data_IF_899794109954
#
_entry.id   IF_899794109954
#
_cell.length_a   1.000
_cell.length_b   1.000
_cell.length_c   1.000
_cell.angle_alpha   90.00
_cell.angle_beta   90.00
_cell.angle_gamma   90.00
#
_symmetry.space_group_name_H-M   'P 1'
#
loop_
_entity.id
_entity.type
_entity.pdbx_description
1 polymer ?
#
# COMPACT_ATOMS: atom_id res chain seq x y z
N UNK A 1 -9.32 -59.12 3.25
CA UNK A 1 -9.39 -57.88 4.27
C UNK A 1 -7.87 -57.67 4.51
N UNK A 2 -7.19 -56.18 4.93
CA UNK A 2 -7.98 -54.88 4.89
C UNK A 2 -7.31 -54.09 3.26
N UNK A 3 -8.61 -53.17 3.35
CA UNK A 3 -8.29 -52.07 2.23
C UNK A 3 -7.50 -50.98 3.38
N UNK A 4 -6.86 -50.28 2.63
CA UNK A 4 -5.85 -49.25 3.79
C UNK A 4 -6.32 -47.85 2.84
N UNK A 5 -6.98 -47.10 3.94
CA UNK A 5 -7.55 -45.78 3.10
C UNK A 5 -6.86 -44.86 2.35
N UNK A 6 -7.24 -44.43 1.16
CA UNK A 6 -7.04 -43.42 0.39
C UNK A 6 -6.83 -41.88 1.19
N UNK A 7 -5.46 -41.28 0.45
CA UNK A 7 -5.83 -40.01 1.36
C UNK A 7 -5.12 -39.43 0.92
N UNK A 8 -4.33 -39.09 0.10
CA UNK A 8 -3.66 -38.12 -1.62
C UNK A 8 -5.04 -37.60 -2.36
N UNK A 9 -5.18 -36.36 -2.27
CA UNK A 9 -4.39 -35.01 -2.70
C UNK A 9 -5.38 -33.95 -2.49
N UNK A 10 -5.01 -32.96 -1.58
CA UNK A 10 -5.32 -31.87 -1.96
C UNK A 10 -4.60 -30.78 -0.57
N UNK A 11 -3.22 -31.36 -0.09
CA UNK A 11 -2.41 -30.71 0.31
C UNK A 11 -1.63 -29.75 -0.30
N UNK A 12 -1.79 -29.39 -1.70
CA UNK A 12 -0.50 -28.86 -2.88
C UNK A 12 -0.53 -27.71 -2.48
N UNK A 13 -1.35 -26.62 -2.35
CA UNK A 13 -2.56 -25.40 -2.04
C UNK A 13 -2.21 -24.22 -0.94
N UNK A 14 -1.59 -24.74 0.20
CA UNK A 14 -1.44 -24.18 1.02
C UNK A 14 -0.03 -23.36 1.14
N UNK A 15 1.39 -24.37 0.43
CA UNK A 15 2.53 -23.55 -0.20
C UNK A 15 2.44 -22.46 -0.58
N UNK A 16 1.45 -21.94 -1.55
CA UNK A 16 1.70 -21.10 -2.23
C UNK A 16 1.14 -19.56 -1.14
N UNK A 17 0.60 -19.57 -0.15
CA UNK A 17 0.06 -18.30 0.97
C UNK A 17 1.41 -18.16 1.59
N UNK A 18 3.03 -18.87 1.86
CA UNK A 18 3.88 -18.38 2.80
C UNK A 18 5.16 -17.52 2.39
N UNK A 19 4.44 -16.90 1.15
CA UNK A 19 5.05 -15.49 0.55
C UNK A 19 4.59 -14.18 0.45
N UNK A 20 3.79 -13.66 1.67
CA UNK A 20 3.22 -12.97 0.81
C UNK A 20 4.23 -11.71 1.09
N UNK A 21 4.98 -11.42 0.29
CA UNK A 21 5.88 -10.30 0.24
C UNK A 21 5.74 -9.00 0.51
N UNK A 22 5.89 -8.37 1.31
CA UNK A 22 6.30 -6.50 1.64
C UNK A 22 6.68 -6.38 0.51
N UNK A 23 6.30 -5.07 0.13
CA UNK A 23 6.52 -4.24 -1.51
C UNK A 23 6.74 -3.45 -0.65
N UNK A 24 7.91 -2.55 -1.15
CA UNK A 24 7.96 -0.88 -1.05
C UNK A 24 7.80 -0.53 -2.15
N UNK A 25 7.71 1.06 -1.81
CA UNK A 25 7.49 1.73 -3.07
C UNK A 25 8.10 2.02 -4.57
N UNK A 26 9.88 2.05 -3.86
CA UNK A 26 11.03 1.80 -4.84
C UNK A 26 10.95 0.36 -5.53
N UNK A 27 9.76 -0.86 -5.13
CA UNK A 27 10.04 -1.80 -6.12
C UNK A 27 8.67 -1.84 -6.83
N UNK A 28 8.14 -0.67 -6.42
CA UNK A 28 6.80 -0.82 -8.12
C UNK A 28 7.78 -0.14 -9.17
N UNK A 29 7.03 -0.53 -10.52
CA UNK A 29 7.10 0.09 -11.76
C UNK A 29 6.77 1.66 -11.66
N UNK A 30 7.65 2.25 -12.15
CA UNK A 30 7.64 3.89 -12.90
C UNK A 30 6.18 3.58 -13.52
N UNK A 31 5.49 5.38 -13.31
CA UNK A 31 4.00 5.45 -14.28
C UNK A 31 2.87 5.29 -13.42
N UNK A 32 1.82 5.00 -13.62
CA UNK A 32 0.43 4.89 -12.62
C UNK A 32 0.33 3.77 -11.50
N UNK A 33 0.50 4.52 -10.68
CA UNK A 33 0.61 3.20 -9.63
C UNK A 33 -0.93 3.42 -8.96
N UNK A 34 -2.13 4.77 -9.21
CA UNK A 34 -3.23 4.14 -8.69
C UNK A 34 -4.17 5.38 -9.14
N UNK A 35 -5.29 5.48 -7.86
CA UNK A 35 -6.70 6.79 -8.40
C UNK A 35 -6.36 7.21 -6.77
N UNK A 36 -6.58 8.50 -6.64
CA UNK A 36 -7.09 8.76 -5.50
C UNK A 36 -8.89 9.97 -6.16
N UNK A 37 -9.46 8.89 -4.78
CA UNK A 37 -11.15 9.22 -5.05
C UNK A 37 -11.86 9.75 -4.07
N UNK A 38 -12.14 11.61 -4.65
CA UNK A 38 -12.67 12.37 -3.98
C UNK A 38 -14.42 11.75 -3.86
N UNK A 39 -15.21 11.55 -2.75
CA UNK A 39 -16.63 11.80 -2.37
C UNK A 39 -17.13 12.86 -2.55
N UNK A 40 -18.29 13.20 -2.63
CA UNK A 40 -19.37 14.25 -2.61
C UNK A 40 -19.17 14.47 -0.99
N UNK A 41 -18.99 13.53 -0.05
CA UNK A 41 -19.22 13.99 1.51
C UNK A 41 -17.96 14.53 1.90
N UNK A 42 -16.19 14.87 1.07
CA UNK A 42 -15.76 14.86 1.46
C UNK A 42 -14.65 14.26 1.58
N UNK A 43 -14.98 12.79 1.40
CA UNK A 43 -14.22 12.12 2.20
C UNK A 43 -12.86 11.44 1.05
N UNK A 44 -11.80 11.22 1.49
CA UNK A 44 -10.84 10.76 0.52
C UNK A 44 -10.18 9.79 0.74
N UNK A 45 -10.23 8.65 -0.60
CA UNK A 45 -9.41 7.43 -0.51
C UNK A 45 -9.03 7.40 -1.79
N UNK A 46 -8.00 6.35 -1.07
CA UNK A 46 -6.14 6.10 -2.38
C UNK A 46 -6.94 4.55 -2.44
N UNK A 47 -7.19 4.30 -3.96
CA UNK A 47 -6.88 2.54 -4.72
C UNK A 47 -5.38 2.42 -5.46
N UNK A 48 -5.07 1.79 -4.70
CA UNK A 48 -3.26 1.29 -5.34
C UNK A 48 -3.88 -0.68 -5.78
N UNK A 49 -3.90 -0.53 -6.91
CA UNK A 49 -4.54 -1.90 -7.57
C UNK A 49 -5.68 -2.38 -6.76
N UNK A 50 -5.65 -3.42 -6.04
CA UNK A 50 -7.74 -3.43 -5.57
C UNK A 50 -7.41 -3.49 -4.29
N UNK A 51 -6.51 -2.69 -3.84
CA UNK A 51 -6.23 -2.55 -2.21
C UNK A 51 -7.15 -0.71 -2.21
N UNK A 52 -7.97 -0.44 -1.02
CA UNK A 52 -8.48 0.52 -1.16
C UNK A 52 -7.70 1.69 0.41
N UNK A 53 -7.21 3.03 0.34
CA UNK A 53 -6.99 3.41 1.63
C UNK A 53 -7.91 4.08 2.06
N UNK A 54 -7.85 4.86 3.28
CA UNK A 54 -8.21 6.04 3.86
C UNK A 54 -7.01 7.23 4.06
N UNK A 55 -7.23 8.42 3.31
CA UNK A 55 -6.46 9.41 3.11
C UNK A 55 -7.38 10.06 4.44
N UNK A 56 -5.98 10.37 5.34
CA UNK A 56 -6.01 11.18 6.21
C UNK A 56 -5.11 12.58 6.41
N UNK A 57 -5.38 13.97 6.86
CA UNK A 57 -4.38 14.85 6.97
C UNK A 57 -3.26 14.32 7.86
N UNK A 58 -2.04 14.06 7.63
CA UNK A 58 -1.32 14.20 9.16
C UNK A 58 -0.62 15.21 9.77
N UNK A 59 0.35 14.63 11.01
CA UNK A 59 0.39 16.33 11.78
C UNK A 59 0.97 17.11 11.03
N UNK A 60 0.69 17.93 11.47
CA UNK A 60 0.84 20.18 11.03
C UNK A 60 2.18 19.78 11.04
N UNK A 61 3.13 20.51 10.28
CA UNK A 61 4.43 20.89 10.08
C UNK A 61 4.20 21.95 11.30
N UNK A 62 4.81 21.79 12.59
CA UNK A 62 5.30 23.00 13.63
C UNK A 62 6.64 23.91 13.35
N UNK A 63 7.30 23.28 11.99
CA UNK A 63 8.61 24.12 12.07
C UNK A 63 8.68 23.99 10.39
N UNK A 64 9.52 25.34 9.76
CA UNK A 64 9.63 25.05 8.42
C UNK A 64 10.47 23.53 7.22
N UNK A 65 10.15 23.13 7.27
CA UNK A 65 10.64 21.77 7.01
C UNK A 65 11.03 21.41 5.18
N UNK A 66 12.81 22.15 4.80
CA UNK A 66 12.58 21.57 2.96
C UNK A 66 12.98 20.95 2.80
N UNK A 67 12.51 20.44 1.03
CA UNK A 67 12.71 19.69 0.63
C UNK A 67 14.14 19.70 -0.45
N UNK A 68 15.06 19.39 -0.24
CA UNK A 68 16.32 19.31 -1.11
C UNK A 68 16.73 17.87 -2.34
N UNK A 69 16.85 18.49 -3.36
CA UNK A 69 17.42 17.32 -4.24
C UNK A 69 18.69 17.18 -4.14
N UNK A 70 19.58 16.23 -4.01
CA UNK A 70 21.12 16.34 -3.64
C UNK A 70 21.86 14.68 -4.90
N UNK A 71 22.56 15.45 -6.17
CA UNK A 71 23.24 14.42 -7.05
C UNK A 71 24.81 14.53 -6.49
N UNK A 72 25.35 13.42 -5.69
CA UNK A 72 26.43 13.35 -5.78
C UNK A 72 27.25 13.22 -6.74
N UNK A 73 26.92 12.46 -7.78
CA UNK A 73 27.92 12.28 -8.79
C UNK A 73 28.43 13.66 -9.58
N UNK A 74 27.20 14.65 -9.71
CA UNK A 74 27.50 15.99 -10.28
C UNK A 74 27.95 17.16 -9.40
N UNK A 75 27.88 17.01 -7.87
CA UNK A 75 28.46 17.31 -6.93
C UNK A 75 27.28 18.96 -6.73
N UNK A 76 25.98 18.59 -6.91
CA UNK A 76 24.47 19.38 -7.66
C UNK A 76 23.89 19.33 -5.90
N UNK A 77 23.23 20.59 -5.45
CA UNK A 77 22.41 20.41 -4.91
C UNK A 77 21.18 21.34 -5.04
N UNK A 78 20.35 21.19 -4.80
CA UNK A 78 19.31 22.24 -5.47
C UNK A 78 17.95 22.08 -4.46
N UNK A 79 17.36 23.74 -4.02
CA UNK A 79 16.12 23.57 -3.21
C UNK A 79 15.16 23.28 -3.86
N UNK A 80 14.45 22.26 -3.67
CA UNK A 80 13.24 21.57 -4.12
C UNK A 80 11.72 22.67 -3.81
N UNK A 81 11.33 22.73 -2.68
CA UNK A 81 10.15 23.26 -2.12
C UNK A 81 10.17 22.84 -0.31
N UNK A 82 9.34 23.69 -0.39
CA UNK A 82 9.05 23.16 1.85
C UNK A 82 7.85 22.64 1.80
N UNK A 83 7.87 21.56 2.86
CA UNK A 83 6.80 20.54 3.22
C UNK A 83 5.90 21.53 4.30
N UNK A 84 4.44 21.75 3.61
CA UNK A 84 3.16 22.11 4.35
C UNK A 84 2.35 21.62 4.89
N UNK A 85 2.59 20.00 4.25
CA UNK A 85 1.04 19.30 4.35
C UNK A 85 1.60 17.73 4.51
N UNK A 86 0.87 16.60 5.10
CA UNK A 86 1.07 15.56 5.01
C UNK A 86 -0.15 14.97 4.92
N UNK A 87 -0.25 14.10 4.10
CA UNK A 87 -1.35 12.52 4.20
C UNK A 87 -0.73 11.55 4.69
N UNK A 88 -1.59 10.73 5.42
CA UNK A 88 -1.44 9.59 5.71
C UNK A 88 -2.07 8.39 5.27
N UNK A 89 -2.06 7.26 4.36
CA UNK A 89 -2.73 6.35 4.00
C UNK A 89 -2.92 5.53 5.07
N UNK A 90 -4.21 4.45 5.03
CA UNK A 90 -4.34 4.05 6.06
C UNK A 90 -5.18 2.67 5.46
N UNK A 91 -5.10 1.73 5.07
CA UNK A 91 -5.52 0.66 4.49
C UNK A 91 -7.46 0.76 5.32
N UNK A 92 -8.01 0.36 4.10
CA UNK A 92 -9.49 0.09 5.06
C UNK A 92 -10.07 -1.05 4.81
N UNK A 93 -9.78 -1.37 6.36
CA UNK A 93 -9.94 -2.89 6.55
C UNK A 93 -11.34 -3.24 7.12
N UNK A 94 -12.59 -2.21 6.32
CA UNK A 94 -13.82 -2.98 6.26
C UNK A 94 -13.73 -3.25 4.53
N UNK A 95 -13.24 -2.80 3.97
CA UNK A 95 -13.32 -3.03 2.42
C UNK A 95 -12.52 -4.67 2.67
N UNK A 96 -11.60 -4.81 2.81
CA UNK A 96 -11.12 -6.20 3.26
C UNK A 96 -11.92 -7.19 3.86
N UNK A 97 -12.26 -6.72 4.85
CA UNK A 97 -13.00 -7.88 5.64
C UNK A 97 -14.22 -8.30 4.73
N UNK A 98 -14.88 -7.51 3.77
CA UNK A 98 -16.42 -7.82 3.32
C UNK A 98 -15.92 -7.89 1.83
N UNK A 99 -14.93 -8.33 1.98
CA UNK A 99 -14.80 -9.61 0.57
C UNK A 99 -14.51 -11.00 1.10
N UNK A 100 -14.65 -11.07 2.20
CA UNK A 100 -13.93 -12.91 3.11
C UNK A 100 -15.46 -12.96 3.49
N UNK A 101 -16.16 -14.32 2.77
CA UNK A 101 -17.21 -14.75 2.99
C UNK A 101 -17.36 -15.55 4.11
N UNK A 102 -18.43 -15.84 4.45
CA UNK A 102 -19.36 -15.99 6.75
C UNK A 102 -19.09 -17.38 5.95
N UNK A 103 -18.27 -18.19 6.63
CA UNK A 103 -18.46 -19.84 6.71
C UNK A 103 -19.24 -20.16 7.46
#
# INVERSE_FOLDING_TARGET
MLKKPEGSETTSNLRALSKARLCKLDELGDGFLGKMLVYKTGAVKMRLGESLYDVSPGMDCVFAQGVVGVNIEEKACCDLAELDKRAVLTLDIDSVFASIPDS
#
